data_IF_837661973590
#
_entry.id   IF_837661973590
#
_cell.length_a   1.000
_cell.length_b   1.000
_cell.length_c   1.000
_cell.angle_alpha   90.00
_cell.angle_beta   90.00
_cell.angle_gamma   90.00
#
_symmetry.space_group_name_H-M   'P 1'
#
loop_
_entity.id
_entity.type
_entity.pdbx_description
1 polymer ?
#
# COMPACT_ATOMS: atom_id res chain seq x y z
N UNK A 1 -4.49 21.72 12.64
CA UNK A 1 -2.98 21.53 12.50
C UNK A 1 -2.30 20.98 11.06
N UNK A 2 -2.13 21.84 10.18
CA UNK A 2 -1.34 21.01 9.14
C UNK A 2 -2.05 19.93 8.97
N UNK A 3 -2.91 20.03 7.90
CA UNK A 3 -3.93 18.82 7.75
C UNK A 3 -2.99 18.41 6.34
N UNK A 4 -2.43 18.77 5.52
CA UNK A 4 -1.52 18.78 4.69
C UNK A 4 -0.39 18.10 5.19
N UNK A 5 0.76 17.69 5.81
CA UNK A 5 1.73 17.05 6.36
C UNK A 5 0.90 15.89 7.03
N UNK A 6 -0.06 16.11 7.25
CA UNK A 6 -0.45 14.55 7.27
C UNK A 6 -1.13 13.70 6.29
N UNK A 7 -1.32 14.64 5.34
CA UNK A 7 -1.47 14.22 4.03
C UNK A 7 0.08 13.44 3.32
N UNK A 8 0.99 13.77 3.67
CA UNK A 8 2.61 13.79 3.19
C UNK A 8 2.94 12.71 4.01
N UNK A 9 2.51 12.44 5.23
CA UNK A 9 2.69 11.03 6.46
C UNK A 9 2.18 10.21 5.72
N UNK A 10 0.94 9.91 5.38
CA UNK A 10 0.16 8.80 5.16
C UNK A 10 0.81 8.40 3.83
N UNK A 11 1.24 9.39 2.62
CA UNK A 11 2.38 9.12 1.54
C UNK A 11 2.81 7.96 1.19
N UNK A 12 4.39 9.27 2.44
CA UNK A 12 5.34 8.20 2.52
C UNK A 12 5.14 6.86 3.32
N UNK A 13 4.25 6.47 4.27
CA UNK A 13 3.74 5.35 5.09
C UNK A 13 3.11 3.94 3.48
N UNK A 14 2.53 4.90 2.75
CA UNK A 14 2.01 3.89 1.51
C UNK A 14 3.01 3.56 0.48
N UNK A 15 4.33 4.21 0.08
CA UNK A 15 5.65 3.98 -0.24
C UNK A 15 6.26 3.03 0.26
N UNK A 16 6.74 2.97 1.63
CA UNK A 16 7.29 2.11 2.58
C UNK A 16 6.58 0.51 2.55
N UNK A 17 5.36 0.99 2.59
CA UNK A 17 4.46 -0.63 2.19
C UNK A 17 4.53 -1.14 0.58
N UNK A 18 4.17 -0.13 -0.01
CA UNK A 18 4.27 -0.51 -1.81
C UNK A 18 5.90 -1.44 -1.85
N UNK A 19 6.79 -0.61 -1.07
CA UNK A 19 8.21 -1.43 -1.28
C UNK A 19 7.95 -2.96 -0.57
N UNK A 20 7.30 -2.82 1.03
CA UNK A 20 7.67 -4.34 1.04
C UNK A 20 6.63 -5.34 0.46
N UNK A 21 5.23 -4.90 0.35
CA UNK A 21 4.88 -5.78 -1.16
C UNK A 21 5.05 -6.26 -2.07
N UNK A 22 5.85 -5.15 -2.52
CA UNK A 22 7.10 -5.82 -4.12
C UNK A 22 8.23 -6.64 -3.35
N UNK A 23 9.05 -6.68 -2.22
CA UNK A 23 9.80 -6.87 -1.97
C UNK A 23 9.42 -8.67 -1.48
N UNK A 24 8.43 -8.87 -0.98
CA UNK A 24 7.70 -10.19 -0.28
C UNK A 24 7.13 -10.60 -1.74
N UNK A 25 6.92 -10.14 -2.46
CA UNK A 25 6.07 -10.79 -3.49
C UNK A 25 7.25 -11.60 -4.44
N UNK A 26 8.23 -10.99 -4.77
CA UNK A 26 9.45 -11.45 -5.48
C UNK A 26 9.62 -12.48 -4.36
N UNK A 27 10.08 -12.70 -3.60
CA UNK A 27 10.52 -13.37 -2.37
C UNK A 27 9.36 -14.99 -2.28
N UNK A 28 8.32 -14.65 -2.23
CA UNK A 28 7.40 -15.52 -2.46
C UNK A 28 7.39 -16.15 -4.04
N UNK A 29 7.12 -15.63 -4.84
CA UNK A 29 7.81 -15.84 -6.22
C UNK A 29 9.03 -16.99 -6.26
N UNK A 30 9.77 -17.13 -5.42
CA UNK A 30 11.26 -17.23 -5.70
C UNK A 30 11.19 -18.78 -4.83
N UNK A 31 10.43 -18.82 -3.96
CA UNK A 31 9.95 -19.68 -2.87
C UNK A 31 8.94 -20.48 -3.72
N UNK A 32 7.88 -20.18 -4.59
CA UNK A 32 7.05 -20.75 -5.14
C UNK A 32 7.84 -21.85 -6.44
N UNK A 33 8.74 -20.99 -6.97
CA UNK A 33 9.48 -21.51 -8.13
C UNK A 33 10.36 -22.77 -7.30
N UNK A 34 10.91 -23.09 -6.70
CA UNK A 34 11.80 -23.72 -5.56
C UNK A 34 11.03 -24.86 -4.96
N UNK A 35 10.17 -24.54 -4.75
CA UNK A 35 9.06 -25.63 -4.20
C UNK A 35 8.65 -26.37 -4.84
N UNK A 36 7.92 -25.64 -5.82
CA UNK A 36 6.67 -26.80 -7.10
C UNK A 36 8.31 -27.79 -8.08
N UNK A 37 9.70 -27.15 -8.30
CA UNK A 37 10.53 -28.15 -8.30
C UNK A 37 10.44 -29.57 -7.45
N UNK A 38 9.66 -29.78 -5.81
CA UNK A 38 9.43 -30.68 -5.87
C UNK A 38 7.96 -31.09 -5.44
N UNK A 39 7.01 -30.46 -5.53
CA UNK A 39 5.80 -30.97 -5.35
C UNK A 39 4.75 -31.72 -6.54
N UNK A 40 5.61 -31.19 -7.49
CA UNK A 40 4.68 -32.06 -8.88
C UNK A 40 4.01 -30.69 -9.22
N UNK A 41 3.22 -30.87 -10.51
CA UNK A 41 2.47 -30.52 -11.23
C UNK A 41 1.22 -28.83 -10.53
N UNK A 42 0.92 -29.61 -8.97
CA UNK A 42 -0.33 -28.72 -8.61
C UNK A 42 0.54 -27.65 -7.64
N UNK A 43 0.95 -26.56 -8.20
CA UNK A 43 1.63 -25.63 -7.39
C UNK A 43 0.28 -24.49 -6.64
N UNK A 44 -0.25 -24.93 -5.58
CA UNK A 44 -1.34 -24.04 -5.35
C UNK A 44 -1.04 -22.35 -4.88
N UNK A 45 -0.02 -22.37 -4.20
CA UNK A 45 1.28 -21.28 -3.87
C UNK A 45 1.40 -19.87 -5.53
N UNK A 46 1.60 -20.58 -6.38
CA UNK A 46 1.73 -19.80 -7.10
C UNK A 46 0.35 -18.96 -8.02
N UNK A 47 -1.00 -19.93 -8.03
CA UNK A 47 -2.10 -19.44 -8.25
C UNK A 47 -2.64 -18.21 -7.22
N UNK A 48 -2.43 -18.45 -5.24
CA UNK A 48 -2.57 -17.63 -4.15
C UNK A 48 -1.52 -16.20 -4.41
N UNK A 49 -0.42 -16.19 -4.60
CA UNK A 49 0.37 -15.32 -4.97
C UNK A 49 -0.15 -14.55 -5.57
N UNK A 50 -0.45 -14.86 -6.82
CA UNK A 50 -0.83 -13.84 -7.71
C UNK A 50 -2.36 -13.03 -7.57
N UNK A 51 -3.20 -13.95 -6.64
CA UNK A 51 -4.39 -13.07 -6.58
C UNK A 51 -4.09 -12.07 -5.07
N UNK A 52 -3.05 -12.47 -4.00
CA UNK A 52 -2.58 -12.07 -2.92
C UNK A 52 -2.07 -10.93 -3.42
N UNK A 53 -1.14 -10.21 -4.39
CA UNK A 53 -0.85 -9.19 -5.26
C UNK A 53 -1.60 -8.31 -5.81
N UNK A 54 -2.93 -9.03 -6.82
CA UNK A 54 -3.94 -8.02 -6.81
C UNK A 54 -4.68 -7.29 -5.84
N UNK A 55 -4.69 -7.93 -4.77
CA UNK A 55 -5.73 -7.46 -3.54
C UNK A 55 -4.71 -6.59 -2.79
N UNK A 56 -3.58 -6.71 -2.48
CA UNK A 56 -2.44 -6.25 -1.95
C UNK A 56 -2.86 -4.58 -2.60
N UNK A 57 -2.43 -4.69 -3.91
CA UNK A 57 -2.68 -3.44 -5.10
C UNK A 57 -3.56 -2.94 -5.10
N UNK A 58 -4.72 -3.29 -4.73
CA UNK A 58 -6.10 -2.36 -4.33
C UNK A 58 -5.93 -1.63 -3.32
N UNK A 59 -5.60 -2.27 -3.00
CA UNK A 59 -5.57 -2.06 -0.84
C UNK A 59 -4.69 -0.83 -1.31
N UNK A 60 -3.22 -0.99 -1.30
CA UNK A 60 -2.53 0.45 -1.69
C UNK A 60 -2.78 1.15 -2.75
N UNK A 61 -3.19 1.40 -3.61
CA UNK A 61 -3.87 2.18 -4.30
C UNK A 61 -4.97 2.59 -3.55
N UNK A 62 -6.09 2.44 -2.97
CA UNK A 62 -7.05 2.72 -1.99
C UNK A 62 -6.17 3.82 -1.29
N UNK A 63 -5.35 3.36 -0.56
CA UNK A 63 -4.55 4.32 1.00
C UNK A 63 -4.05 5.42 0.00
N UNK A 64 -3.14 5.25 -0.99
CA UNK A 64 -2.35 6.22 -1.99
C UNK A 64 -3.33 7.26 -2.27
N UNK A 65 -4.49 6.58 -2.29
CA UNK A 65 -5.48 7.78 -2.66
C UNK A 65 -6.57 8.65 -1.76
N UNK A 66 -6.96 7.67 -0.60
CA UNK A 66 -6.78 8.66 0.79
C UNK A 66 -6.13 9.62 0.88
N UNK A 67 -4.15 9.36 1.10
CA UNK A 67 -3.43 10.57 1.05
C UNK A 67 -3.36 11.37 0.13
N UNK A 68 -3.20 11.37 -1.42
CA UNK A 68 -3.26 12.51 -2.32
C UNK A 68 -4.80 13.37 -1.97
N UNK A 69 -5.93 12.63 -1.55
CA UNK A 69 -7.19 13.22 -1.22
C UNK A 69 -6.89 14.06 -0.25
N UNK A 70 -6.42 13.75 1.22
CA UNK A 70 -5.72 14.59 2.25
C UNK A 70 -4.93 15.73 1.71
N UNK A 71 -3.73 15.68 0.69
CA UNK A 71 -2.77 16.54 0.06
C UNK A 71 -3.95 17.81 -0.58
N UNK A 72 -4.38 17.16 -1.66
CA UNK A 72 -5.70 18.34 -1.81
C UNK A 72 -6.44 19.18 -1.98
N UNK A 73 -7.54 17.84 -1.12
CA UNK A 73 -9.00 18.40 -0.19
C UNK A 73 -8.55 19.38 0.91
N UNK A 74 -7.61 19.09 1.76
CA UNK A 74 -7.52 20.06 3.32
C UNK A 74 -7.41 20.97 3.10
N UNK A 75 -8.95 21.84 3.08
CA UNK A 75 -9.02 23.28 3.73
C UNK A 75 -8.52 23.10 4.94
N UNK A 76 -7.91 24.05 5.05
CA UNK A 76 -7.20 24.87 6.17
C UNK A 76 -8.49 25.56 7.01
N UNK A 77 -9.00 25.14 8.06
CA UNK A 77 -10.12 25.44 8.72
C UNK A 77 -8.76 26.47 9.88
N UNK A 78 -8.88 27.78 9.60
CA UNK A 78 -8.59 28.76 10.07
C UNK A 78 -9.52 28.95 11.59
N UNK A 79 -9.39 28.75 12.15
CA UNK A 79 -9.89 28.79 13.44
C UNK A 79 -9.88 30.48 13.91
N UNK A 80 -10.62 31.43 13.22
CA UNK A 80 -10.60 33.07 13.55
C UNK A 80 -11.24 33.14 15.27
N UNK A 81 -10.42 32.72 15.82
CA UNK A 81 -10.23 33.34 17.04
C UNK A 81 -10.55 35.03 17.25
N UNK A 82 -11.94 35.54 16.60
CA UNK A 82 -11.83 37.17 17.29
C UNK A 82 -12.01 37.05 18.50
N UNK A 83 -10.98 37.54 19.19
CA UNK A 83 -10.56 37.91 20.52
C UNK A 83 -10.93 39.42 20.36
N UNK A 84 -12.26 39.77 20.95
CA UNK A 84 -12.99 41.04 21.41
C UNK A 84 -12.13 41.35 22.48
#
# INVERSE_FOLDING_TARGET
MKNKAVGYLVITIALIVALIIFSYNRTVLDLATASCSIEGPECPHLKESNQQLMINGILLAFIAGMGIYLIFFSHEEKIITKFK
#
